data_IF_687479752322
#
_entry.id   IF_687479752322
#
_cell.length_a   1.000
_cell.length_b   1.000
_cell.length_c   1.000
_cell.angle_alpha   90.00
_cell.angle_beta   90.00
_cell.angle_gamma   90.00
#
_symmetry.space_group_name_H-M   'P 1'
#
loop_
_entity.id
_entity.type
_entity.pdbx_description
1 polymer ?
#
# COMPACT_ATOMS: atom_id res chain seq x y z
N UNK A 1 -8.41 -12.57 -1.77
CA UNK A 1 -7.48 -11.28 -1.56
C UNK A 1 -6.21 -11.32 -0.46
N UNK A 2 -5.28 -10.60 -0.34
CA UNK A 2 -3.96 -10.50 0.78
C UNK A 2 -4.45 -10.03 1.78
N UNK A 3 -4.01 -10.17 3.00
CA UNK A 3 -4.38 -9.22 4.50
C UNK A 3 -2.94 -8.20 4.34
N UNK A 4 -2.71 -7.19 4.74
CA UNK A 4 -1.96 -6.02 5.22
C UNK A 4 -2.24 -5.88 6.16
N UNK A 5 -1.65 -6.01 7.14
CA UNK A 5 -1.27 -5.30 8.78
C UNK A 5 0.17 -4.68 8.57
N UNK A 6 0.35 -3.45 8.66
CA UNK A 6 0.97 -2.78 9.10
C UNK A 6 1.42 -1.80 9.81
N UNK A 7 2.47 -1.34 10.64
CA UNK A 7 2.46 -0.07 11.72
C UNK A 7 3.16 1.10 11.15
N UNK A 8 2.68 2.03 11.01
CA UNK A 8 3.38 3.00 10.14
C UNK A 8 2.80 4.23 11.12
N UNK A 9 4.37 4.64 12.07
CA UNK A 9 3.74 5.61 12.98
C UNK A 9 3.83 7.19 12.26
N UNK A 10 2.60 7.71 13.11
CA UNK A 10 2.88 9.58 12.39
C UNK A 10 2.28 9.27 11.28
N UNK A 11 1.59 8.50 10.28
CA UNK A 11 0.91 8.44 9.32
C UNK A 11 -0.58 8.68 9.21
N UNK A 12 -0.98 9.82 8.70
CA UNK A 12 -2.45 10.38 8.58
C UNK A 12 -3.13 9.39 7.01
N UNK A 13 -2.44 8.91 6.29
CA UNK A 13 -3.22 7.51 5.71
C UNK A 13 -2.34 6.88 5.08
N UNK A 14 -2.68 5.14 4.36
CA UNK A 14 -1.53 4.48 4.38
C UNK A 14 -2.25 3.58 3.07
N UNK A 15 -1.72 3.61 1.90
CA UNK A 15 -2.30 2.56 0.80
C UNK A 15 -1.41 1.88 0.26
N UNK A 16 -1.81 0.95 -0.19
CA UNK A 16 -1.31 -0.15 -1.25
C UNK A 16 -1.84 0.19 -2.52
N UNK A 17 -0.46 0.20 -3.45
CA UNK A 17 -0.41 0.48 -4.71
C UNK A 17 -0.16 -0.68 -5.61
N UNK A 18 -0.62 -1.50 -6.51
CA UNK A 18 -0.21 -2.11 -7.66
C UNK A 18 -1.13 -1.88 -8.95
N UNK A 19 0.04 -1.38 -9.91
CA UNK A 19 -0.63 -1.06 -11.29
C UNK A 19 -1.04 0.85 -10.77
N UNK A 20 -2.47 1.07 -11.66
CA UNK A 20 -3.23 1.92 -11.08
C UNK A 20 -3.74 1.99 -10.23
N UNK A 21 -4.12 0.74 -9.46
CA UNK A 21 -4.96 0.48 -8.46
C UNK A 21 -4.21 0.84 -7.24
N UNK A 22 -5.46 1.87 -6.24
CA UNK A 22 -4.90 2.09 -4.78
C UNK A 22 -5.99 1.84 -3.76
N UNK A 23 -5.44 0.79 -2.72
CA UNK A 23 -6.10 0.10 -1.73
C UNK A 23 -5.75 0.41 -0.22
N UNK A 24 -6.52 1.61 -0.15
CA UNK A 24 -6.75 2.62 1.07
C UNK A 24 -6.59 1.80 2.36
N UNK A 25 -5.56 1.79 3.59
CA UNK A 25 -5.78 0.74 4.75
C UNK A 25 -6.40 1.59 5.45
N UNK A 26 -7.35 0.92 6.44
CA UNK A 26 -8.20 1.57 7.50
C UNK A 26 -7.09 1.87 8.84
N UNK A 27 -7.37 2.57 9.77
CA UNK A 27 -5.98 2.50 10.93
C UNK A 27 -7.25 1.66 11.79
N UNK A 28 -6.91 0.77 12.84
CA UNK A 28 -6.93 -0.22 13.86
C UNK A 28 -6.06 0.00 14.79
N UNK A 29 -6.28 1.13 16.09
CA UNK A 29 -5.58 1.28 16.92
C UNK A 29 -4.04 1.81 16.22
N UNK A 30 -3.32 1.11 16.82
CA UNK A 30 -1.25 1.66 16.14
C UNK A 30 -1.53 0.52 14.97
N UNK A 31 -2.43 0.03 14.10
CA UNK A 31 -1.71 -0.91 12.92
C UNK A 31 -3.05 -0.15 12.02
N UNK A 32 -2.45 -0.39 10.53
CA UNK A 32 -3.22 -0.03 9.48
C UNK A 32 -3.25 -1.55 8.52
N UNK A 33 -4.92 -1.62 8.81
CA UNK A 33 -5.27 -2.90 8.02
C UNK A 33 -6.30 -2.83 6.89
N UNK A 34 -5.76 -3.61 5.81
CA UNK A 34 -6.61 -3.70 4.22
C UNK A 34 -6.27 -5.04 3.94
N UNK A 35 -7.33 -5.63 2.94
CA UNK A 35 -7.40 -6.63 2.00
C UNK A 35 -7.36 -6.25 0.69
N UNK A 36 -5.95 -6.60 -0.35
CA UNK A 36 -5.46 -5.89 -1.25
C UNK A 36 -5.83 -7.28 -2.09
N UNK A 37 -6.99 -6.84 -3.19
CA UNK A 37 -6.88 -8.13 -4.25
C UNK A 37 -5.83 -7.88 -5.12
N UNK A 38 -5.34 -8.81 -4.87
CA UNK A 38 -3.84 -9.11 -6.12
C UNK A 38 -3.85 -10.27 -7.17
N UNK A 39 -5.16 -10.76 -7.35
CA UNK A 39 -5.59 -12.10 -8.51
C UNK A 39 -5.56 -11.79 -9.36
N UNK A 40 -6.15 -9.89 -9.80
CA UNK A 40 -6.06 -9.78 -11.01
C UNK A 40 -5.02 -9.38 -12.02
N UNK A 41 -4.12 -8.85 -11.41
CA UNK A 41 -2.93 -8.52 -11.41
C UNK A 41 -1.62 -9.32 -11.46
N UNK A 42 -1.97 -10.33 -11.06
CA UNK A 42 -1.14 -11.59 -11.36
C UNK A 42 -0.71 -12.28 -12.57
N UNK A 43 0.80 -11.76 -13.33
CA UNK A 43 1.73 -12.31 -14.01
C UNK A 43 1.41 -10.90 -15.40
N UNK A 44 1.01 -9.90 -14.52
CA UNK A 44 0.69 -9.02 -15.36
C UNK A 44 1.38 -7.35 -15.09
N UNK A 45 1.31 -7.14 -13.51
CA UNK A 45 1.95 -6.37 -12.57
C UNK A 45 2.80 -7.27 -11.99
N UNK A 46 4.29 -6.57 -12.02
CA UNK A 46 5.67 -7.06 -11.23
C UNK A 46 5.61 -6.16 -10.12
N UNK A 47 5.17 -5.30 -10.07
CA UNK A 47 5.68 -3.82 -8.62
C UNK A 47 4.35 -3.62 -8.10
N UNK A 48 4.54 -3.73 -6.42
CA UNK A 48 3.35 -3.38 -5.41
C UNK A 48 4.76 -2.49 -4.52
N UNK A 49 3.69 -1.42 -4.37
CA UNK A 49 4.07 -0.23 -3.51
C UNK A 49 3.27 -0.15 -1.83
N UNK A 50 3.77 0.33 -0.96
CA UNK A 50 3.54 0.65 0.04
C UNK A 50 3.14 2.15 0.30
N UNK A 51 2.53 2.89 0.52
CA UNK A 51 2.77 4.43 0.48
C UNK A 51 2.09 4.66 2.04
N UNK A 52 2.55 5.48 2.46
CA UNK A 52 2.34 6.45 3.77
C UNK A 52 2.36 7.98 3.55
N UNK A 53 1.27 8.90 3.85
CA UNK A 53 0.82 10.03 3.64
C UNK A 53 1.21 10.89 5.29
N UNK A 54 1.90 11.75 5.33
CA UNK A 54 2.39 12.30 6.77
C UNK A 54 2.13 13.63 6.97
N UNK A 55 1.88 14.27 5.98
CA UNK A 55 1.35 15.34 5.94
C UNK A 55 -0.47 15.61 5.58
N UNK A 56 -1.44 16.30 6.71
CA UNK A 56 -2.69 16.24 6.00
C UNK A 56 -2.91 17.65 5.17
N UNK A 57 -2.38 17.94 4.83
CA UNK A 57 -2.46 19.23 3.75
C UNK A 57 -1.71 19.07 2.30
N UNK A 58 -0.95 18.03 2.19
CA UNK A 58 -0.02 17.74 1.31
C UNK A 58 -0.92 16.33 0.88
N UNK A 59 -0.99 16.59 -0.48
CA UNK A 59 -1.71 15.32 -1.29
C UNK A 59 -0.50 14.49 -1.62
N UNK A 60 0.75 14.94 -1.05
CA UNK A 60 1.83 13.22 -1.56
C UNK A 60 1.55 12.20 -0.69
N UNK A 61 1.28 11.17 -0.82
CA UNK A 61 2.38 9.74 -0.49
C UNK A 61 4.02 9.55 -0.90
N UNK A 62 4.63 9.20 -0.09
CA UNK A 62 5.82 8.74 0.20
C UNK A 62 6.02 6.89 0.03
N UNK A 63 6.74 6.85 -0.76
CA UNK A 63 7.02 5.31 -1.23
C UNK A 63 7.66 4.60 -0.01
N UNK A 64 6.59 3.86 1.27
CA UNK A 64 7.93 3.23 2.25
C UNK A 64 8.34 2.03 1.94
N UNK A 65 7.88 1.27 0.92
CA UNK A 65 7.96 -0.37 1.03
C UNK A 65 7.75 -0.19 -0.72
N UNK A 66 8.76 -0.67 -1.92
CA UNK A 66 8.33 -0.98 -2.80
C UNK A 66 9.34 -3.20 -3.18
N UNK A 67 7.67 -3.45 -3.89
CA UNK A 67 8.19 -4.72 -3.95
C UNK A 67 8.31 -5.59 -5.38
N UNK A 68 8.91 -5.54 -6.14
CA UNK A 68 9.12 -5.83 -7.32
C UNK A 68 9.97 -7.24 -7.49
N UNK A 69 9.13 -8.23 -8.38
CA UNK A 69 9.35 -9.40 -8.64
C UNK A 69 10.43 -9.57 -9.97
N UNK A 70 11.56 -9.63 -9.75
CA UNK A 70 12.64 -9.79 -10.92
C UNK A 70 11.75 -10.76 -12.28
N UNK A 71 12.09 -9.40 -13.32
CA UNK A 71 11.88 -10.37 -14.97
C UNK A 71 12.86 -11.47 -14.83
N UNK A 72 12.45 -12.52 -15.23
CA UNK A 72 13.09 -13.76 -15.80
C UNK A 72 13.71 -13.64 -17.26
#
# INVERSE_FOLDING_TARGET
TIPFRVSVPTAHAVAVVVGEDWTHLSQVSDCWVGQVCLKPYWGIENQLALCAKYDVNDGNYGTLLEYRLAKR
#
